data_IF_338663443460
#
_entry.id   IF_338663443460
#
_cell.length_a   1.000
_cell.length_b   1.000
_cell.length_c   1.000
_cell.angle_alpha   90.00
_cell.angle_beta   90.00
_cell.angle_gamma   90.00
#
_symmetry.space_group_name_H-M   'P 1'
#
loop_
_entity.id
_entity.type
_entity.pdbx_description
1 polymer ?
#
# COMPACT_ATOMS: atom_id res chain seq x y z
N UNK A 1 -81.92 -30.31 55.52
CA UNK A 1 -83.14 -30.36 56.23
C UNK A 1 -84.23 -29.09 56.42
N UNK A 2 -84.75 -28.89 55.58
CA UNK A 2 -86.35 -27.73 55.77
C UNK A 2 -85.59 -26.64 55.71
N UNK A 3 -85.15 -25.46 55.03
CA UNK A 3 -86.35 -24.95 54.05
C UNK A 3 -87.67 -24.45 54.58
N UNK A 4 -87.42 -23.01 55.45
CA UNK A 4 -88.76 -22.57 54.98
C UNK A 4 -88.51 -21.10 54.55
N UNK A 5 -88.80 -21.04 53.42
CA UNK A 5 -88.71 -20.22 52.54
C UNK A 5 -90.12 -19.08 53.18
N UNK A 6 -90.18 -18.24 53.30
CA UNK A 6 -91.38 -16.77 53.31
C UNK A 6 -90.83 -15.63 52.40
N UNK A 7 -91.25 -15.96 51.10
CA UNK A 7 -91.48 -14.89 50.49
C UNK A 7 -92.11 -13.34 51.27
N UNK A 8 -91.95 -12.89 51.00
CA UNK A 8 -91.41 -11.68 49.47
C UNK A 8 -92.72 -10.73 49.11
N UNK A 9 -92.64 -9.44 49.23
CA UNK A 9 -93.36 -8.62 48.71
C UNK A 9 -93.08 -7.03 49.17
N UNK A 10 -92.35 -6.05 48.56
CA UNK A 10 -92.19 -4.73 48.34
C UNK A 10 -92.10 -4.02 49.32
N UNK A 11 -91.32 -2.50 49.46
CA UNK A 11 -92.06 -1.56 49.48
C UNK A 11 -90.36 -0.74 49.21
N UNK A 12 -90.28 0.33 48.49
CA UNK A 12 -89.61 1.21 48.22
C UNK A 12 -89.66 2.06 48.78
N UNK A 13 -88.49 2.62 49.86
CA UNK A 13 -88.63 4.64 50.02
C UNK A 13 -89.71 4.55 51.70
N UNK A 14 -89.17 3.65 52.95
CA UNK A 14 -89.45 4.19 54.55
C UNK A 14 -88.24 4.85 54.84
N UNK A 15 -88.45 5.87 55.37
CA UNK A 15 -86.55 6.08 56.26
C UNK A 15 -86.60 4.85 57.65
N UNK A 16 -85.48 5.08 57.93
CA UNK A 16 -84.69 4.53 59.34
C UNK A 16 -85.77 4.78 60.83
N UNK A 17 -85.89 3.49 61.07
CA UNK A 17 -86.79 3.63 62.50
C UNK A 17 -86.47 2.98 63.77
N UNK A 18 -86.44 3.58 64.80
CA UNK A 18 -85.15 3.32 66.15
C UNK A 18 -85.82 1.98 66.67
N UNK A 19 -87.05 1.74 66.26
CA UNK A 19 -88.06 1.54 67.68
C UNK A 19 -87.42 -0.20 67.75
N UNK A 20 -86.19 -0.80 67.40
CA UNK A 20 -85.84 -1.89 67.46
C UNK A 20 -84.44 -2.30 67.79
N UNK A 21 -83.45 -0.84 68.06
CA UNK A 21 -82.37 -0.65 68.33
C UNK A 21 -81.94 -0.95 69.94
N UNK A 22 -80.33 -1.23 69.90
CA UNK A 22 -80.69 -2.48 71.43
C UNK A 22 -80.38 -0.93 72.52
N UNK A 23 -80.50 -0.38 72.38
CA UNK A 23 -80.42 0.99 72.91
C UNK A 23 -81.66 1.57 73.59
N UNK A 24 -82.45 1.65 72.26
CA UNK A 24 -84.12 1.31 72.28
C UNK A 24 -84.68 0.54 73.94
N UNK A 25 -84.29 -0.97 72.90
CA UNK A 25 -84.89 -1.89 74.40
C UNK A 25 -84.10 -1.65 75.35
N UNK A 26 -82.82 -0.88 75.82
CA UNK A 26 -82.22 -1.11 77.05
C UNK A 26 -83.01 -0.13 77.78
N UNK A 27 -83.34 1.16 77.17
CA UNK A 27 -83.97 2.69 77.82
C UNK A 27 -85.51 1.77 77.51
N UNK A 28 -86.71 0.80 76.77
CA UNK A 28 -87.44 0.25 77.55
C UNK A 28 -88.13 -0.60 78.96
N UNK A 29 -86.43 -1.39 78.60
CA UNK A 29 -86.04 -1.75 79.91
C UNK A 29 -86.40 -1.59 80.87
N UNK A 30 -85.15 -0.11 80.87
CA UNK A 30 -84.73 0.77 82.35
C UNK A 30 -86.46 1.83 82.57
N UNK A 31 -87.25 1.88 81.51
CA UNK A 31 -88.39 2.31 81.73
C UNK A 31 -89.27 1.47 82.26
N UNK A 32 -89.06 0.25 82.42
CA UNK A 32 -89.77 -0.83 82.74
C UNK A 32 -89.34 -1.28 84.41
N UNK A 33 -88.46 -0.90 85.10
CA UNK A 33 -87.60 -0.82 85.94
C UNK A 33 -88.23 0.30 86.88
N UNK A 34 -87.52 1.35 85.85
CA UNK A 34 -87.91 2.44 86.73
C UNK A 34 -89.66 2.87 87.13
N UNK A 35 -90.68 2.18 86.39
CA UNK A 35 -92.09 2.20 86.58
C UNK A 35 -92.58 2.28 88.23
N UNK A 36 -93.09 2.47 88.79
CA UNK A 36 -93.63 2.66 90.28
C UNK A 36 -94.72 1.31 90.49
N UNK A 37 -95.48 1.34 89.44
CA UNK A 37 -96.52 0.31 89.35
C UNK A 37 -95.81 -1.70 89.17
N UNK A 38 -94.86 -1.57 88.58
CA UNK A 38 -94.42 -2.52 88.45
C UNK A 38 -93.71 -3.34 89.67
N UNK A 39 -93.22 -1.99 90.57
CA UNK A 39 -92.15 -2.77 91.77
C UNK A 39 -93.17 -2.35 92.59
N UNK A 40 -94.29 -1.98 92.59
CA UNK A 40 -95.26 -2.42 94.07
C UNK A 40 -96.04 -3.77 93.70
N UNK A 41 -95.56 -4.96 93.28
CA UNK A 41 -96.48 -6.06 93.12
C UNK A 41 -95.94 -6.95 94.47
N UNK A 42 -96.87 -7.47 94.64
CA UNK A 42 -97.10 -8.54 95.83
C UNK A 42 -96.26 -9.70 95.54
N UNK A 43 -95.30 -10.12 96.47
CA UNK A 43 -94.15 -10.99 96.41
C UNK A 43 -94.61 -12.53 95.84
N UNK A 44 -95.47 -12.69 95.69
CA UNK A 44 -96.21 -14.21 95.37
C UNK A 44 -96.41 -14.17 94.39
N UNK A 45 -96.24 -12.82 93.09
CA UNK A 45 -96.48 -13.02 91.90
C UNK A 45 -95.20 -13.11 91.09
N UNK A 46 -93.96 -13.43 91.59
CA UNK A 46 -92.73 -13.32 91.21
C UNK A 46 -92.45 -14.82 91.49
N UNK A 47 -92.32 -15.83 90.48
CA UNK A 47 -91.34 -16.49 90.11
C UNK A 47 -90.15 -17.08 90.47
N UNK A 48 -90.23 -17.83 91.47
CA UNK A 48 -88.60 -18.01 91.70
C UNK A 48 -87.61 -18.74 90.35
N UNK A 49 -86.38 -18.13 90.42
CA UNK A 49 -85.84 -18.90 89.18
C UNK A 49 -83.83 -18.68 89.25
N UNK A 50 -83.75 -20.11 89.84
CA UNK A 50 -82.79 -20.32 90.35
C UNK A 50 -81.42 -20.06 88.88
N UNK A 51 -80.41 -18.99 89.62
CA UNK A 51 -79.28 -18.44 88.53
C UNK A 51 -79.02 -20.26 87.83
N UNK A 52 -79.00 -20.20 87.07
CA UNK A 52 -78.26 -20.95 86.29
C UNK A 52 -76.35 -21.60 86.67
N UNK A 53 -76.10 -20.49 87.22
CA UNK A 53 -74.61 -20.71 87.51
C UNK A 53 -74.25 -20.77 88.65
N UNK A 54 -75.40 -21.17 89.29
CA UNK A 54 -75.66 -21.69 91.05
C UNK A 54 -74.23 -22.57 91.17
N UNK A 55 -73.45 -22.32 92.45
CA UNK A 55 -72.33 -23.44 92.60
C UNK A 55 -72.82 -25.04 91.77
N UNK A 56 -74.25 -25.40 92.62
CA UNK A 56 -74.96 -26.57 93.01
C UNK A 56 -74.96 -26.81 91.14
N UNK A 57 -75.78 -25.94 90.79
CA UNK A 57 -75.89 -26.32 89.05
C UNK A 57 -75.00 -26.49 88.76
N UNK A 58 -74.21 -25.82 88.58
CA UNK A 58 -72.61 -25.80 87.75
C UNK A 58 -72.27 -27.41 88.14
N UNK A 59 -71.98 -27.74 89.25
CA UNK A 59 -71.51 -29.15 90.10
C UNK A 59 -71.92 -30.09 89.48
N UNK A 60 -73.65 -29.94 89.22
CA UNK A 60 -74.26 -31.16 88.67
C UNK A 60 -73.91 -31.06 87.09
N UNK A 61 -73.45 -29.68 86.39
CA UNK A 61 -73.25 -29.80 84.80
C UNK A 61 -72.28 -30.76 84.52
N UNK A 62 -71.15 -30.36 85.63
CA UNK A 62 -69.55 -30.79 85.24
C UNK A 62 -69.92 -32.42 85.52
N UNK A 63 -70.87 -32.70 86.61
CA UNK A 63 -70.52 -34.70 87.02
C UNK A 63 -71.76 -34.81 86.11
N UNK A 64 -72.34 -34.39 85.23
CA UNK A 64 -73.04 -34.85 84.24
C UNK A 64 -73.08 -35.31 83.09
N UNK A 65 -71.37 -33.97 82.83
CA UNK A 65 -70.65 -33.92 81.47
C UNK A 65 -69.42 -34.83 81.77
N UNK A 66 -68.87 -35.18 82.89
CA UNK A 66 -67.72 -36.17 83.13
C UNK A 66 -68.56 -37.64 83.10
N UNK A 67 -69.85 -37.80 83.76
CA UNK A 67 -70.57 -39.26 83.51
C UNK A 67 -71.22 -39.71 82.15
N UNK A 68 -70.81 -38.30 80.98
CA UNK A 68 -71.45 -38.76 79.90
C UNK A 68 -70.75 -39.83 79.06
N UNK A 69 -71.21 -41.08 79.05
CA UNK A 69 -70.26 -42.12 77.91
C UNK A 69 -69.94 -41.81 76.69
N UNK A 70 -70.96 -41.19 76.24
CA UNK A 70 -70.91 -40.14 74.74
C UNK A 70 -69.89 -39.45 74.58
N UNK A 71 -69.60 -38.38 75.46
CA UNK A 71 -68.78 -37.78 75.19
C UNK A 71 -67.38 -38.16 75.24
N UNK A 72 -67.10 -39.41 76.67
CA UNK A 72 -65.99 -40.07 76.53
C UNK A 72 -65.63 -40.97 75.08
N UNK A 73 -66.64 -41.88 74.18
CA UNK A 73 -66.22 -42.13 73.26
C UNK A 73 -65.94 -41.42 72.47
N UNK A 74 -66.18 -39.86 72.26
CA UNK A 74 -65.76 -38.72 70.75
C UNK A 74 -64.63 -38.62 71.31
N UNK A 75 -63.89 -38.11 72.75
CA UNK A 75 -62.90 -37.76 72.85
C UNK A 75 -61.97 -38.86 73.17
N UNK A 76 -62.31 -40.20 73.79
CA UNK A 76 -61.19 -41.37 73.24
C UNK A 76 -61.19 -41.47 71.40
N UNK A 77 -61.77 -41.62 70.60
CA UNK A 77 -61.86 -41.86 69.63
C UNK A 77 -61.12 -40.68 69.08
N UNK A 78 -61.26 -39.14 69.30
CA UNK A 78 -60.03 -37.99 68.67
C UNK A 78 -58.74 -38.16 68.81
N UNK A 79 -58.37 -38.71 70.51
CA UNK A 79 -57.14 -39.26 71.14
C UNK A 79 -56.46 -40.37 70.30
N UNK A 80 -56.98 -41.28 69.45
CA UNK A 80 -56.96 -42.78 68.63
C UNK A 80 -56.35 -41.61 67.58
N UNK A 81 -56.67 -40.86 66.92
CA UNK A 81 -56.43 -39.93 65.62
C UNK A 81 -55.29 -39.51 66.00
N UNK A 82 -54.39 -38.59 67.31
CA UNK A 82 -53.78 -37.87 67.62
C UNK A 82 -52.16 -38.67 67.62
N UNK A 83 -51.84 -39.15 67.07
CA UNK A 83 -50.60 -39.55 66.90
C UNK A 83 -49.47 -38.78 66.66
N UNK A 84 -48.32 -39.42 67.39
CA UNK A 84 -47.06 -38.59 67.96
C UNK A 84 -45.84 -39.43 66.84
N UNK A 85 -46.12 -38.93 65.47
CA UNK A 85 -44.94 -39.54 65.06
C UNK A 85 -43.73 -37.92 64.46
N UNK A 86 -42.31 -39.02 64.50
CA UNK A 86 -41.58 -37.96 64.50
C UNK A 86 -41.04 -37.72 62.80
N UNK A 87 -41.20 -36.06 62.76
CA UNK A 87 -41.20 -35.99 61.46
C UNK A 87 -40.08 -36.50 60.05
N UNK A 88 -38.65 -36.63 60.81
CA UNK A 88 -37.82 -37.08 60.44
C UNK A 88 -37.23 -38.12 60.19
N UNK A 89 -38.75 -39.08 60.45
CA UNK A 89 -38.12 -40.80 60.37
C UNK A 89 -37.71 -41.24 58.58
N UNK A 90 -37.32 -42.00 58.44
CA UNK A 90 -37.01 -42.68 57.46
C UNK A 90 -37.78 -42.59 56.17
N UNK A 91 -38.86 -43.02 56.76
CA UNK A 91 -39.74 -43.94 55.94
C UNK A 91 -40.62 -42.56 55.16
N UNK A 92 -40.62 -41.55 56.53
CA UNK A 92 -41.71 -39.96 56.06
C UNK A 92 -40.70 -39.44 55.31
N UNK A 93 -39.33 -39.45 55.51
CA UNK A 93 -38.81 -38.43 54.35
C UNK A 93 -38.24 -39.03 53.18
N UNK A 94 -38.73 -40.26 52.79
CA UNK A 94 -38.58 -41.27 51.85
C UNK A 94 -39.62 -41.24 51.17
N UNK A 95 -41.09 -40.73 51.44
CA UNK A 95 -42.29 -40.59 51.64
C UNK A 95 -42.35 -38.99 51.16
N UNK A 96 -41.80 -38.16 51.49
CA UNK A 96 -41.72 -37.14 51.09
C UNK A 96 -40.95 -36.73 49.79
N UNK A 97 -39.60 -37.19 49.51
CA UNK A 97 -38.94 -37.26 47.95
C UNK A 97 -40.08 -37.96 47.08
N UNK A 98 -40.18 -39.34 47.53
CA UNK A 98 -41.15 -39.64 46.05
C UNK A 98 -42.39 -38.84 45.99
N UNK A 99 -43.21 -38.15 47.00
CA UNK A 99 -44.17 -37.05 46.54
C UNK A 99 -43.73 -36.38 46.10
N UNK A 100 -42.50 -35.49 45.95
CA UNK A 100 -41.67 -34.26 45.22
C UNK A 100 -41.28 -34.84 43.64
N UNK A 101 -41.46 -36.49 43.29
CA UNK A 101 -40.61 -37.21 42.10
C UNK A 101 -41.45 -37.19 41.66
N UNK A 102 -42.80 -37.55 41.95
CA UNK A 102 -44.16 -38.43 41.61
C UNK A 102 -45.35 -37.30 41.48
N UNK A 103 -44.41 -35.92 41.48
CA UNK A 103 -45.52 -34.48 41.56
C UNK A 103 -46.20 -34.22 39.94
N UNK A 104 -46.60 -34.82 39.48
CA UNK A 104 -47.44 -34.32 38.43
C UNK A 104 -47.21 -33.15 38.41
N UNK A 105 -47.63 -32.27 38.94
CA UNK A 105 -47.41 -30.54 39.15
C UNK A 105 -46.13 -30.20 38.46
N UNK A 106 -44.66 -30.91 39.32
CA UNK A 106 -42.92 -30.69 38.99
C UNK A 106 -43.37 -31.30 37.49
N UNK A 107 -43.48 -32.33 37.30
CA UNK A 107 -43.26 -32.82 36.21
C UNK A 107 -43.55 -32.07 35.06
N UNK A 108 -45.17 -31.64 35.17
CA UNK A 108 -45.66 -30.55 33.72
C UNK A 108 -44.73 -29.50 33.97
N UNK A 109 -44.32 -28.85 35.19
CA UNK A 109 -43.55 -27.09 35.67
C UNK A 109 -42.11 -27.60 34.51
N UNK A 110 -41.72 -28.68 34.39
CA UNK A 110 -40.13 -28.94 34.23
C UNK A 110 -40.29 -29.43 32.80
N UNK A 111 -41.38 -29.73 32.08
CA UNK A 111 -41.82 -30.26 30.88
C UNK A 111 -41.66 -28.53 30.20
N UNK A 112 -42.82 -28.00 30.53
CA UNK A 112 -43.03 -26.43 30.25
C UNK A 112 -41.81 -25.78 30.04
N UNK A 113 -40.81 -25.99 31.11
CA UNK A 113 -39.42 -25.11 30.93
C UNK A 113 -38.51 -25.58 29.80
N UNK A 114 -38.65 -27.26 29.67
CA UNK A 114 -37.94 -27.45 29.04
C UNK A 114 -38.19 -27.15 27.36
N UNK A 115 -40.24 -27.09 27.23
CA UNK A 115 -40.65 -26.32 25.72
C UNK A 115 -39.67 -25.17 25.77
N UNK A 116 -39.79 -24.32 27.13
CA UNK A 116 -39.27 -22.59 26.84
C UNK A 116 -38.30 -23.13 26.42
N UNK A 117 -37.20 -23.39 26.39
CA UNK A 117 -35.76 -23.44 26.92
C UNK A 117 -35.49 -23.34 24.93
N UNK A 118 -36.37 -23.97 23.88
CA UNK A 118 -36.15 -24.46 22.83
C UNK A 118 -34.94 -25.75 22.44
N UNK A 119 -34.99 -25.56 21.03
CA UNK A 119 -34.04 -26.35 20.83
C UNK A 119 -32.86 -25.67 20.27
N UNK A 120 -31.75 -25.93 20.10
CA UNK A 120 -30.50 -25.55 19.79
C UNK A 120 -30.35 -26.30 18.27
N UNK A 121 -31.02 -25.72 16.83
CA UNK A 121 -30.61 -26.03 15.75
C UNK A 121 -29.01 -25.48 15.25
N UNK A 122 -28.01 -26.30 15.40
CA UNK A 122 -26.83 -26.04 14.83
C UNK A 122 -27.08 -25.69 13.24
N UNK A 123 -26.20 -24.69 12.79
CA UNK A 123 -26.29 -24.61 11.22
C UNK A 123 -25.81 -25.35 10.40
N UNK A 124 -25.35 -26.46 10.64
CA UNK A 124 -24.56 -28.01 10.09
C UNK A 124 -25.92 -28.57 9.98
N UNK A 125 -27.27 -28.28 10.92
CA UNK A 125 -28.15 -29.63 10.48
C UNK A 125 -29.01 -29.66 9.48
N UNK A 126 -28.83 -30.84 9.02
CA UNK A 126 -29.35 -31.17 7.77
C UNK A 126 -30.87 -30.64 7.71
N UNK A 127 -31.65 -30.65 8.21
CA UNK A 127 -32.78 -29.89 7.48
C UNK A 127 -32.62 -28.11 7.52
N UNK A 128 -31.02 -27.80 8.02
CA UNK A 128 -31.35 -25.99 7.90
C UNK A 128 -30.51 -25.93 6.50
N UNK A 129 -29.56 -26.87 6.65
CA UNK A 129 -28.52 -27.30 5.33
C UNK A 129 -29.75 -27.70 3.50
N UNK A 130 -30.52 -28.22 3.92
CA UNK A 130 -31.73 -28.76 2.67
C UNK A 130 -32.56 -27.64 2.66
N UNK A 131 -32.84 -26.92 3.77
CA UNK A 131 -33.62 -25.67 3.84
C UNK A 131 -33.51 -24.36 2.66
N UNK A 132 -31.83 -23.98 3.00
CA UNK A 132 -30.66 -23.18 2.22
C UNK A 132 -30.54 -23.90 0.46
N UNK A 133 -30.44 -24.80 0.64
CA UNK A 133 -29.92 -25.65 -0.93
C UNK A 133 -31.37 -25.66 -1.50
N UNK A 134 -32.44 -25.89 -1.38
CA UNK A 134 -33.77 -25.31 -1.75
C UNK A 134 -34.28 -24.50 -1.93
N UNK A 135 -33.70 -22.84 -1.31
CA UNK A 135 -33.95 -21.79 -1.47
C UNK A 135 -33.08 -20.88 -2.54
N UNK A 136 -32.08 -22.17 -2.37
CA UNK A 136 -30.66 -21.40 -3.56
C UNK A 136 -31.36 -22.29 -5.14
N UNK A 137 -31.66 -23.56 -4.92
CA UNK A 137 -32.36 -23.81 -6.24
C UNK A 137 -33.53 -23.28 -7.19
N UNK A 138 -34.53 -22.47 -6.47
CA UNK A 138 -35.78 -21.85 -6.25
C UNK A 138 -35.39 -20.74 -6.69
N UNK A 139 -33.81 -20.14 -6.36
CA UNK A 139 -33.61 -18.66 -6.33
C UNK A 139 -33.15 -18.24 -7.94
N UNK A 140 -34.20 -17.61 -8.74
CA UNK A 140 -34.09 -17.07 -10.11
C UNK A 140 -32.84 -16.43 -10.52
N UNK A 141 -31.80 -15.53 -9.01
CA UNK A 141 -30.80 -14.55 -9.18
C UNK A 141 -29.90 -15.69 -9.34
N UNK A 142 -29.61 -16.32 -8.31
CA UNK A 142 -28.31 -17.70 -8.30
C UNK A 142 -28.43 -18.81 -9.83
N UNK A 143 -29.21 -18.82 -9.83
CA UNK A 143 -30.01 -19.52 -12.11
C UNK A 143 -29.38 -18.63 -12.35
N UNK A 144 -29.87 -17.35 -13.16
CA UNK A 144 -29.27 -16.72 -13.81
C UNK A 144 -27.59 -16.12 -13.62
N UNK A 145 -27.03 -15.97 -12.58
CA UNK A 145 -25.47 -16.18 -11.94
C UNK A 145 -25.16 -17.50 -12.44
N UNK A 146 -25.17 -18.33 -12.28
CA UNK A 146 -24.81 -19.41 -12.78
C UNK A 146 -24.63 -19.55 -13.87
N UNK A 147 -25.94 -19.39 -15.00
CA UNK A 147 -26.12 -19.49 -16.46
C UNK A 147 -24.87 -18.00 -16.54
N UNK A 148 -25.01 -16.83 -16.41
CA UNK A 148 -24.10 -16.12 -16.91
C UNK A 148 -22.99 -16.57 -16.74
N UNK A 149 -22.49 -17.49 -15.88
CA UNK A 149 -20.70 -17.61 -15.17
C UNK A 149 -20.61 -18.69 -16.39
N UNK A 150 -21.26 -19.63 -16.85
CA UNK A 150 -21.16 -20.96 -17.74
C UNK A 150 -21.27 -20.57 -18.99
N UNK A 151 -22.24 -19.15 -19.56
CA UNK A 151 -21.97 -18.55 -20.63
C UNK A 151 -20.19 -18.05 -20.84
N UNK A 152 -19.68 -18.98 -21.50
CA UNK A 152 -18.18 -18.69 -21.80
C UNK A 152 -18.14 -17.75 -21.80
N UNK A 153 -17.21 -16.94 -20.96
CA UNK A 153 -16.22 -15.65 -20.96
C UNK A 153 -15.43 -15.90 -22.02
N UNK A 154 -15.20 -15.34 -22.97
CA UNK A 154 -14.09 -15.38 -23.48
C UNK A 154 -13.11 -14.28 -22.49
N UNK A 155 -12.13 -15.70 -22.13
CA UNK A 155 -11.23 -15.08 -21.47
C UNK A 155 -10.20 -14.09 -22.51
N UNK A 156 -10.41 -13.00 -22.61
CA UNK A 156 -9.09 -12.33 -23.16
C UNK A 156 -7.96 -12.77 -22.54
N UNK A 157 -6.86 -12.89 -23.44
CA UNK A 157 -5.48 -12.87 -22.90
C UNK A 157 -5.27 -11.40 -22.22
N UNK A 158 -4.42 -12.01 -21.08
CA UNK A 158 -4.32 -10.53 -20.67
C UNK A 158 -2.72 -10.04 -21.60
N UNK A 159 -2.13 -10.63 -22.20
CA UNK A 159 -0.93 -10.02 -23.50
C UNK A 159 -1.26 -10.87 -24.29
N UNK A 160 -0.93 -10.40 -25.31
CA UNK A 160 -0.68 -11.13 -26.96
C UNK A 160 0.03 -12.61 -27.04
N UNK A 161 0.66 -12.66 -25.58
CA UNK A 161 2.19 -13.54 -25.69
C UNK A 161 1.30 -14.99 -24.79
N UNK A 162 -0.03 -14.73 -24.55
CA UNK A 162 -0.24 -15.80 -23.33
C UNK A 162 -1.51 -16.80 -24.70
N UNK A 163 -1.62 -16.15 -25.66
CA UNK A 163 -2.62 -16.77 -26.92
C UNK A 163 -1.44 -17.72 -28.00
N UNK A 164 -1.19 -19.20 -27.69
CA UNK A 164 0.11 -19.73 -28.93
C UNK A 164 -0.84 -18.96 -30.33
N UNK A 165 -1.96 -19.04 -30.46
CA UNK A 165 -1.97 -19.28 -31.66
C UNK A 165 -1.68 -17.70 -32.34
N UNK A 166 -2.33 -16.85 -31.64
CA UNK A 166 -1.88 -15.27 -31.86
C UNK A 166 -0.58 -15.10 -32.05
N UNK A 167 0.34 -15.60 -30.92
CA UNK A 167 1.48 -15.42 -31.45
C UNK A 167 2.21 -16.12 -32.43
N UNK A 168 1.61 -17.25 -32.64
CA UNK A 168 2.18 -17.79 -34.43
C UNK A 168 1.44 -17.01 -35.14
N UNK A 169 0.39 -16.58 -35.25
CA UNK A 169 -0.10 -15.14 -36.49
C UNK A 169 0.99 -14.22 -36.55
N UNK A 170 1.10 -13.60 -35.74
CA UNK A 170 2.08 -12.52 -35.87
C UNK A 170 3.87 -12.91 -36.15
N UNK A 171 4.02 -14.05 -35.69
CA UNK A 171 5.21 -14.16 -36.52
C UNK A 171 5.26 -15.24 -37.81
N UNK A 172 4.58 -15.51 -38.35
CA UNK A 172 3.95 -15.05 -39.27
C UNK A 172 3.86 -14.02 -40.28
N UNK A 173 2.81 -13.53 -39.99
CA UNK A 173 3.42 -11.81 -40.36
C UNK A 173 4.45 -11.02 -40.38
N UNK A 174 5.39 -11.40 -39.81
CA UNK A 174 6.79 -10.73 -39.52
C UNK A 174 7.40 -11.60 -40.68
N UNK A 175 7.24 -12.58 -40.73
CA UNK A 175 8.25 -13.60 -42.01
C UNK A 175 7.79 -13.23 -43.23
N UNK A 176 6.33 -12.84 -43.21
CA UNK A 176 5.85 -12.56 -44.56
C UNK A 176 5.80 -10.80 -44.92
N UNK A 177 6.41 -10.51 -43.81
CA UNK A 177 6.92 -9.06 -44.05
C UNK A 177 8.27 -8.48 -45.06
N UNK A 178 7.68 -7.92 -46.25
CA UNK A 178 8.89 -7.71 -47.18
C UNK A 178 9.66 -6.56 -46.14
N UNK A 179 9.41 -5.78 -45.22
CA UNK A 179 10.54 -4.81 -44.86
C UNK A 179 10.88 -5.18 -43.57
N UNK A 180 10.69 -6.46 -42.64
CA UNK A 180 11.43 -7.13 -41.98
C UNK A 180 12.49 -7.58 -42.71
N UNK A 181 11.96 -8.14 -43.72
CA UNK A 181 13.17 -9.46 -44.38
C UNK A 181 14.24 -8.37 -44.97
N UNK A 182 13.99 -7.40 -45.61
CA UNK A 182 15.05 -6.26 -46.26
C UNK A 182 15.73 -5.71 -45.26
N UNK A 183 15.10 -5.05 -43.81
CA UNK A 183 15.92 -5.16 -42.53
C UNK A 183 17.00 -6.25 -42.14
N UNK A 184 16.59 -7.27 -42.18
CA UNK A 184 17.69 -8.55 -41.99
C UNK A 184 18.62 -8.95 -42.83
N UNK A 185 18.01 -8.56 -44.51
CA UNK A 185 18.77 -8.89 -44.95
C UNK A 185 20.05 -8.00 -45.34
N UNK A 186 20.05 -6.78 -45.20
CA UNK A 186 20.99 -5.22 -45.42
C UNK A 186 21.70 -5.82 -43.89
N UNK A 187 21.43 -5.92 -42.61
CA UNK A 187 22.47 -6.23 -41.65
C UNK A 187 23.18 -7.64 -41.60
N UNK A 188 22.55 -8.94 -42.51
CA UNK A 188 23.40 -10.05 -42.76
C UNK A 188 24.34 -10.10 -44.23
N UNK A 189 24.16 -9.29 -45.10
CA UNK A 189 24.28 -8.77 -46.78
C UNK A 189 25.83 -8.81 -46.71
N UNK A 190 26.70 -8.14 -45.84
CA UNK A 190 27.94 -7.76 -45.28
C UNK A 190 28.60 -8.64 -43.87
N UNK A 191 27.88 -9.56 -44.28
CA UNK A 191 28.47 -10.45 -42.36
C UNK A 191 28.18 -12.20 -43.70
N UNK A 192 29.49 -11.83 -43.97
CA UNK A 192 29.74 -13.79 -45.30
C UNK A 192 30.68 -13.95 -43.69
N UNK A 193 30.56 -15.23 -43.54
CA UNK A 193 31.12 -16.02 -42.67
C UNK A 193 32.29 -17.35 -43.82
N UNK A 194 33.41 -17.05 -44.40
CA UNK A 194 34.11 -17.64 -45.26
C UNK A 194 34.27 -19.15 -43.97
N UNK A 195 33.94 -20.11 -44.71
CA UNK A 195 34.53 -21.24 -44.32
C UNK A 195 36.14 -20.98 -43.96
N UNK A 196 36.62 -20.90 -42.59
CA UNK A 196 38.33 -21.33 -42.88
C UNK A 196 39.43 -21.91 -43.71
N UNK A 197 38.86 -23.12 -44.11
CA UNK A 197 39.07 -24.03 -44.67
C UNK A 197 38.68 -23.86 -46.85
N UNK A 198 38.84 -22.30 -46.84
CA UNK A 198 38.02 -22.61 -48.42
C UNK A 198 39.26 -22.51 -48.91
N UNK A 199 39.44 -23.72 -50.02
CA UNK A 199 40.92 -24.13 -50.99
C UNK A 199 41.99 -22.94 -51.71
N UNK A 200 40.83 -22.15 -51.57
CA UNK A 200 41.48 -20.87 -52.23
C UNK A 200 42.18 -20.01 -50.99
N UNK A 201 41.54 -19.72 -49.79
CA UNK A 201 42.33 -19.14 -48.52
C UNK A 201 43.42 -20.26 -48.12
N UNK A 202 43.53 -21.38 -48.03
CA UNK A 202 44.26 -22.68 -48.11
C UNK A 202 45.72 -22.44 -48.52
N UNK A 203 45.38 -22.64 -50.06
CA UNK A 203 46.52 -22.56 -50.64
C UNK A 203 47.02 -21.25 -50.57
N UNK A 204 46.33 -19.78 -50.53
CA UNK A 204 46.86 -19.09 -50.44
C UNK A 204 48.05 -18.62 -49.54
N UNK A 205 47.80 -19.43 -47.97
CA UNK A 205 48.64 -19.53 -46.72
C UNK A 205 49.47 -20.03 -47.13
N UNK A 206 49.46 -21.21 -47.87
CA UNK A 206 50.66 -22.45 -48.17
C UNK A 206 51.78 -21.60 -49.48
N UNK A 207 51.41 -20.91 -50.06
CA UNK A 207 51.73 -19.98 -51.23
C UNK A 207 52.76 -18.64 -50.59
N UNK A 208 52.19 -18.11 -49.36
CA UNK A 208 52.61 -17.26 -48.74
C UNK A 208 54.07 -17.57 -47.70
N UNK A 209 53.69 -18.49 -47.14
CA UNK A 209 54.53 -19.41 -46.54
C UNK A 209 55.80 -20.20 -47.40
N UNK A 210 55.66 -20.64 -49.00
CA UNK A 210 56.52 -20.75 -49.34
C UNK A 210 57.14 -19.55 -50.21
N UNK A 211 56.59 -18.41 -50.28
CA UNK A 211 57.28 -17.03 -50.89
C UNK A 211 58.32 -16.31 -49.42
N UNK A 212 56.97 -16.23 -48.31
CA UNK A 212 57.87 -15.88 -47.66
C UNK A 212 59.33 -16.65 -47.17
N UNK A 213 60.62 -16.02 -46.74
CA UNK A 213 61.37 -16.55 -46.39
C UNK A 213 61.46 -16.62 -44.77
N UNK A 214 60.40 -16.27 -44.02
CA UNK A 214 60.26 -16.22 -42.62
C UNK A 214 60.81 -16.95 -41.93
N UNK A 215 60.33 -18.46 -42.62
CA UNK A 215 60.88 -19.65 -42.17
C UNK A 215 62.52 -19.99 -41.94
N UNK A 216 62.75 -19.28 -43.02
CA UNK A 216 64.30 -19.37 -43.32
C UNK A 216 64.68 -18.61 -42.53
N UNK A 217 64.41 -17.42 -42.02
CA UNK A 217 65.35 -16.19 -41.74
C UNK A 217 65.17 -16.71 -39.88
N UNK A 218 64.60 -18.07 -39.97
CA UNK A 218 64.90 -18.62 -38.16
C UNK A 218 66.21 -18.79 -37.82
N UNK A 219 66.86 -18.03 -37.39
CA UNK A 219 68.38 -17.99 -37.02
C UNK A 219 68.22 -19.07 -35.96
N UNK A 220 69.20 -19.72 -35.95
CA UNK A 220 69.70 -21.12 -34.89
C UNK A 220 69.95 -20.60 -33.23
N UNK A 221 70.24 -19.47 -33.27
CA UNK A 221 70.73 -18.29 -32.13
C UNK A 221 69.92 -16.76 -32.05
N UNK A 222 68.59 -16.95 -31.85
CA UNK A 222 68.08 -15.66 -31.35
C UNK A 222 69.15 -15.32 -29.92
N UNK A 223 70.30 -14.18 -30.22
CA UNK A 223 70.88 -14.18 -28.57
C UNK A 223 70.12 -12.75 -28.73
N UNK A 224 69.11 -13.26 -27.54
CA UNK A 224 68.42 -12.09 -26.75
C UNK A 224 69.65 -11.62 -26.10
N UNK A 225 69.72 -10.54 -26.22
CA UNK A 225 70.85 -9.43 -25.38
C UNK A 225 69.83 -8.79 -23.61
N UNK A 226 70.83 -9.39 -23.06
CA UNK A 226 70.49 -9.05 -21.42
C UNK A 226 69.81 -7.61 -21.45
N UNK A 227 68.70 -6.95 -20.70
CA UNK A 227 67.48 -5.98 -20.99
C UNK A 227 68.68 -4.94 -20.39
N UNK A 228 69.84 -5.09 -19.16
CA UNK A 228 70.56 -4.31 -18.70
C UNK A 228 72.17 -4.01 -19.16
N UNK A 229 72.42 -4.61 -20.74
CA UNK A 229 73.00 -3.74 -21.59
C UNK A 229 72.86 -2.86 -22.32
N UNK A 230 73.83 -1.73 -22.02
CA UNK A 230 73.48 -0.23 -22.23
C UNK A 230 74.17 -0.01 -24.11
N UNK A 231 75.22 -0.95 -24.42
CA UNK A 231 75.16 -0.86 -25.60
C UNK A 231 74.20 -1.20 -26.79
N UNK A 232 73.56 -2.40 -26.31
CA UNK A 232 72.26 -2.78 -27.22
C UNK A 232 71.32 -1.97 -26.77
N UNK A 233 70.94 -1.07 -25.86
CA UNK A 233 69.89 -0.23 -25.58
C UNK A 233 70.10 0.75 -26.54
N UNK A 234 70.97 1.47 -26.54
CA UNK A 234 71.67 2.52 -27.32
C UNK A 234 71.44 2.18 -28.92
N UNK A 235 72.54 1.35 -29.15
CA UNK A 235 71.43 0.64 -30.21
C UNK A 235 70.21 0.60 -31.03
N UNK A 236 69.48 0.19 -30.18
CA UNK A 236 67.66 -0.07 -30.29
C UNK A 236 66.95 1.22 -30.73
N UNK A 237 67.55 1.96 -29.64
CA UNK A 237 67.07 3.21 -29.49
C UNK A 237 67.38 4.29 -30.69
N UNK A 238 69.19 4.06 -31.13
CA UNK A 238 69.24 4.53 -32.94
C UNK A 238 68.09 4.31 -33.91
N UNK A 239 68.19 2.74 -34.25
CA UNK A 239 67.83 1.97 -35.03
C UNK A 239 65.93 2.34 -34.97
N UNK A 240 65.34 2.40 -34.07
CA UNK A 240 63.87 2.93 -33.53
C UNK A 240 63.98 4.56 -34.10
N UNK A 241 64.64 4.98 -33.80
CA UNK A 241 64.67 6.78 -34.23
C UNK A 241 64.88 6.44 -35.93
N UNK A 242 65.70 5.75 -36.26
CA UNK A 242 65.89 5.76 -37.66
C UNK A 242 64.96 4.71 -38.84
N UNK A 243 64.40 3.95 -37.76
CA UNK A 243 63.09 3.13 -38.58
C UNK A 243 61.81 3.95 -38.99
N UNK A 244 61.81 3.80 -40.53
CA UNK A 244 60.91 5.09 -41.20
C UNK A 244 59.35 3.53 -40.83
N UNK A 245 59.63 2.56 -40.56
CA UNK A 245 58.54 1.91 -39.85
C UNK A 245 58.04 2.62 -38.81
N UNK A 246 58.82 2.54 -37.71
CA UNK A 246 58.20 2.93 -36.47
C UNK A 246 57.74 4.38 -36.75
N UNK A 247 58.56 5.19 -37.45
CA UNK A 247 58.14 6.95 -37.60
C UNK A 247 56.86 7.15 -38.15
N UNK A 248 56.24 5.84 -39.37
CA UNK A 248 54.68 5.53 -40.20
C UNK A 248 53.86 5.38 -39.14
N UNK A 249 54.48 4.27 -38.44
CA UNK A 249 52.98 3.67 -37.44
C UNK A 249 52.99 4.57 -36.13
N UNK A 250 53.91 5.64 -35.70
CA UNK A 250 54.16 7.03 -34.79
C UNK A 250 52.68 8.05 -35.28
N UNK A 251 52.85 7.50 -36.86
CA UNK A 251 51.79 8.89 -37.49
C UNK A 251 50.44 8.03 -37.70
N UNK A 252 50.04 6.56 -37.39
CA UNK A 252 48.88 5.85 -37.47
C UNK A 252 47.73 6.83 -36.45
N UNK A 253 48.23 6.79 -35.56
CA UNK A 253 47.38 7.88 -34.39
C UNK A 253 46.69 9.04 -34.93
N UNK A 254 47.14 9.67 -36.32
CA UNK A 254 46.42 10.67 -36.75
C UNK A 254 45.69 10.28 -37.82
N UNK A 255 45.51 8.88 -37.82
CA UNK A 255 44.83 7.75 -39.13
C UNK A 255 43.26 8.07 -38.30
N UNK A 256 42.31 9.15 -39.28
CA UNK A 256 41.14 8.81 -38.78
C UNK A 256 40.91 10.23 -37.69
N UNK A 257 41.60 10.98 -37.76
CA UNK A 257 41.30 12.47 -37.28
C UNK A 257 40.96 12.83 -38.24
N UNK A 258 39.42 13.03 -38.91
CA UNK A 258 39.03 14.03 -39.95
C UNK A 258 39.71 15.68 -39.24
N UNK A 259 39.30 16.37 -40.48
CA UNK A 259 39.59 17.87 -40.62
C UNK A 259 38.07 18.28 -39.65
N UNK A 260 38.45 18.71 -38.96
CA UNK A 260 37.48 19.71 -38.25
C UNK A 260 37.40 21.61 -38.90
N UNK A 261 35.96 21.55 -38.90
CA UNK A 261 36.11 22.89 -39.17
C UNK A 261 35.59 23.91 -38.02
N UNK A 262 35.15 23.42 -37.12
CA UNK A 262 35.85 24.14 -35.72
C UNK A 262 37.16 25.42 -36.02
N UNK A 263 36.75 26.83 -35.76
CA UNK A 263 37.95 27.72 -35.79
C UNK A 263 38.24 28.02 -37.20
N UNK A 264 37.32 27.15 -38.04
CA UNK A 264 37.83 27.69 -39.81
C UNK A 264 36.91 28.86 -40.14
N UNK A 265 37.86 29.87 -40.71
CA UNK A 265 37.00 31.62 -41.13
C UNK A 265 35.47 31.12 -41.46
N UNK A 266 35.05 30.32 -42.04
CA UNK A 266 33.89 30.03 -42.87
C UNK A 266 33.01 29.85 -41.37
N UNK A 267 33.71 28.71 -40.27
CA UNK A 267 33.03 28.73 -39.26
C UNK A 267 32.89 29.63 -38.09
N UNK A 268 33.37 30.55 -38.18
CA UNK A 268 33.23 31.90 -37.21
C UNK A 268 32.54 33.02 -37.77
N UNK A 269 32.77 33.00 -39.31
CA UNK A 269 31.51 33.79 -40.03
C UNK A 269 30.21 33.56 -39.72
N UNK A 270 29.79 31.81 -39.41
CA UNK A 270 28.92 31.62 -39.36
C UNK A 270 28.30 31.69 -37.94
N UNK A 271 28.57 31.28 -37.19
CA UNK A 271 28.88 31.88 -35.72
C UNK A 271 28.46 33.38 -35.46
N UNK A 272 29.66 33.78 -35.91
CA UNK A 272 28.95 35.31 -35.56
C UNK A 272 27.95 35.62 -37.07
N UNK A 273 27.42 35.47 -37.45
CA UNK A 273 26.38 35.89 -38.34
C UNK A 273 25.07 35.29 -37.65
N UNK A 274 25.00 33.99 -37.23
CA UNK A 274 24.14 32.91 -35.63
C UNK A 274 23.50 34.13 -34.90
N UNK A 275 25.21 34.79 -34.47
CA UNK A 275 24.87 35.76 -33.36
C UNK A 275 24.40 36.51 -33.72
N UNK A 276 24.50 37.49 -34.87
CA UNK A 276 23.38 38.78 -35.23
C UNK A 276 22.43 38.53 -35.23
N UNK A 277 22.01 37.46 -35.99
CA UNK A 277 20.19 37.11 -36.18
C UNK A 277 19.35 36.82 -34.68
N UNK A 278 20.25 36.14 -33.72
CA UNK A 278 20.21 35.77 -32.52
C UNK A 278 19.06 37.15 -31.79
N UNK A 279 17.87 37.06 -31.61
CA UNK A 279 16.50 37.87 -31.31
C UNK A 279 16.70 37.67 -29.87
N UNK A 280 17.49 36.63 -29.12
CA UNK A 280 17.55 36.57 -27.53
C UNK A 280 19.47 37.57 -27.54
N UNK A 281 19.88 37.87 -28.17
CA UNK A 281 21.45 38.88 -28.37
C UNK A 281 20.57 40.11 -28.39
N UNK A 282 19.82 40.01 -29.53
CA UNK A 282 18.90 41.50 -30.16
C UNK A 282 18.18 42.53 -29.06
N UNK A 283 17.61 41.51 -28.10
CA UNK A 283 16.23 41.65 -27.27
C UNK A 283 17.15 41.47 -25.58
N UNK A 284 17.62 42.53 -25.29
CA UNK A 284 18.84 42.43 -24.08
C UNK A 284 18.71 44.21 -23.48
N UNK A 285 18.28 43.61 -21.73
CA UNK A 285 18.06 45.36 -21.39
C UNK A 285 19.13 45.84 -21.15
N UNK A 286 18.94 47.38 -21.70
CA UNK A 286 20.21 48.55 -21.71
C UNK A 286 21.31 48.31 -20.25
N UNK A 287 20.92 47.76 -18.91
CA UNK A 287 22.04 47.66 -18.24
C UNK A 287 22.74 46.43 -18.58
N UNK A 288 22.76 45.58 -19.68
CA UNK A 288 24.02 44.64 -19.90
C UNK A 288 24.68 45.01 -21.38
N UNK A 289 24.46 45.84 -21.90
CA UNK A 289 24.72 46.42 -22.99
C UNK A 289 25.94 47.50 -22.12
N UNK A 290 27.73 47.20 -22.44
CA UNK A 290 28.44 48.14 -22.06
C UNK A 290 28.67 49.04 -23.14
N UNK A 291 28.70 50.08 -22.67
CA UNK A 291 29.03 51.22 -23.83
C UNK A 291 30.64 50.75 -24.21
N UNK A 292 30.65 50.72 -25.91
CA UNK A 292 31.76 50.59 -26.77
C UNK A 292 31.33 51.86 -27.33
N UNK A 293 33.15 52.40 -27.24
CA UNK A 293 33.69 53.76 -27.90
C UNK A 293 33.50 53.48 -29.40
N UNK A 294 33.35 54.10 -30.31
CA UNK A 294 33.39 53.65 -32.05
C UNK A 294 35.22 53.98 -32.08
N UNK A 295 36.12 52.84 -32.58
CA UNK A 295 37.46 53.06 -32.38
C UNK A 295 37.89 54.01 -33.46
N UNK A 296 37.06 54.52 -34.27
CA UNK A 296 37.28 55.87 -35.48
C UNK A 296 36.45 56.60 -34.78
N UNK A 297 35.86 56.83 -33.82
CA UNK A 297 35.66 58.36 -33.11
C UNK A 297 36.56 59.23 -33.54
N UNK A 298 36.32 60.49 -33.67
CA UNK A 298 37.67 61.63 -33.91
C UNK A 298 38.26 61.36 -33.25
N UNK A 299 37.70 61.72 -31.87
CA UNK A 299 39.25 61.83 -30.61
C UNK A 299 39.56 60.98 -30.31
N UNK A 300 39.18 59.67 -30.50
CA UNK A 300 39.71 58.64 -30.04
C UNK A 300 41.01 58.58 -31.31
N UNK A 301 41.13 58.69 -32.50
CA UNK A 301 41.82 59.01 -34.08
C UNK A 301 42.81 59.53 -33.41
N UNK A 302 42.72 60.76 -33.47
CA UNK A 302 43.23 62.04 -32.20
C UNK A 302 44.22 61.83 -31.38
N UNK A 303 43.70 60.91 -30.38
CA UNK A 303 44.36 60.21 -29.26
C UNK A 303 45.58 59.15 -29.77
N UNK A 304 45.20 58.39 -30.46
CA UNK A 304 45.87 57.52 -31.28
C UNK A 304 46.98 58.05 -31.74
N UNK A 305 46.86 59.10 -32.52
CA UNK A 305 47.72 59.58 -33.47
C UNK A 305 48.65 60.51 -32.87
N UNK A 306 48.03 61.36 -31.77
CA UNK A 306 48.95 62.11 -30.64
C UNK A 306 50.07 61.05 -29.71
N UNK A 307 49.47 59.97 -29.61
CA UNK A 307 50.25 58.85 -28.77
C UNK A 307 51.14 58.26 -29.66
N UNK A 308 50.82 58.24 -31.40
CA UNK A 308 52.21 57.53 -32.12
C UNK A 308 53.11 58.94 -32.16
N UNK A 309 53.01 60.17 -31.91
CA UNK A 309 53.57 61.41 -32.58
C UNK A 309 54.25 61.36 -31.38
N UNK A 310 53.77 61.41 -29.82
CA UNK A 310 54.65 61.51 -28.61
C UNK A 310 55.73 60.53 -28.11
N UNK A 311 55.43 59.61 -28.99
CA UNK A 311 57.04 57.70 -28.32
C UNK A 311 57.96 58.29 -28.70
N UNK A 312 58.55 58.67 -27.95
CA UNK A 312 60.52 58.25 -27.73
C UNK A 312 60.79 57.33 -28.98
N UNK A 313 59.84 56.43 -28.50
CA UNK A 313 60.26 54.79 -28.88
C UNK A 313 60.21 54.87 -30.76
N UNK A 314 59.04 55.50 -31.14
CA UNK A 314 58.98 55.31 -32.57
C UNK A 314 59.69 56.44 -32.81
N UNK A 315 59.98 57.89 -32.61
CA UNK A 315 60.99 58.79 -32.96
C UNK A 315 62.08 58.20 -33.11
N UNK A 316 62.81 57.29 -31.82
CA UNK A 316 64.01 56.83 -32.02
C UNK A 316 64.02 55.68 -32.82
N UNK A 317 63.05 55.08 -33.20
CA UNK A 317 63.09 54.16 -34.56
C UNK A 317 62.87 55.02 -35.53
N UNK A 318 62.65 55.43 -36.03
CA UNK A 318 62.18 56.31 -37.25
C UNK A 318 63.43 57.39 -37.37
N UNK A 319 64.35 58.03 -36.39
CA UNK A 319 65.74 58.62 -35.92
C UNK A 319 66.33 57.55 -37.05
N UNK A 320 66.52 56.10 -36.41
CA UNK A 320 67.68 55.25 -36.62
C UNK A 320 67.45 54.59 -38.10
N UNK A 321 66.17 54.49 -38.35
CA UNK A 321 65.75 54.20 -39.73
C UNK A 321 66.39 55.36 -40.81
N UNK A 322 66.38 56.41 -40.77
CA UNK A 322 66.83 57.96 -41.22
C UNK A 322 68.32 57.75 -41.33
N UNK A 323 69.11 57.27 -40.28
CA UNK A 323 70.63 57.32 -40.39
C UNK A 323 71.02 55.91 -40.93
N UNK A 324 70.28 54.80 -41.13
CA UNK A 324 70.29 53.91 -42.29
C UNK A 324 70.05 53.66 -43.70
N UNK A 325 69.90 54.94 -43.94
CA UNK A 325 69.21 55.27 -45.30
C UNK A 325 70.33 56.30 -45.41
N UNK A 326 71.27 56.26 -45.72
CA UNK A 326 72.33 56.68 -46.36
C UNK A 326 72.63 56.41 -48.00
N UNK A 327 72.38 57.55 -48.87
CA UNK A 327 72.44 57.65 -50.28
C UNK A 327 73.97 57.53 -50.50
N UNK A 328 74.65 55.90 -51.10
CA UNK A 328 75.98 56.25 -51.61
C UNK A 328 76.26 56.20 -52.95
N UNK A 329 77.19 56.83 -53.89
CA UNK A 329 76.60 56.15 -55.31
C UNK A 329 76.93 55.08 -55.38
N UNK A 330 76.56 54.07 -56.68
CA UNK A 330 76.96 52.59 -56.39
C UNK A 330 78.81 52.55 -57.26
N UNK A 331 79.22 53.85 -57.62
CA UNK A 331 80.01 53.98 -58.35
C UNK A 331 81.51 54.53 -57.33
N UNK A 332 81.44 54.55 -56.28
CA UNK A 332 82.59 55.29 -55.30
C UNK A 332 83.97 53.94 -55.59
N UNK A 333 85.28 54.54 -55.38
CA UNK A 333 86.36 53.67 -55.82
C UNK A 333 86.00 52.48 -55.08
N UNK A 334 85.98 52.50 -53.59
CA UNK A 334 85.77 51.64 -52.71
C UNK A 334 84.60 50.74 -52.83
N UNK A 335 84.05 50.77 -53.29
CA UNK A 335 82.88 49.81 -53.64
C UNK A 335 82.80 48.96 -54.85
N UNK A 336 83.22 49.96 -55.78
CA UNK A 336 84.10 48.99 -56.75
C UNK A 336 84.98 47.99 -56.57
N UNK A 337 85.76 48.43 -56.01
CA UNK A 337 86.85 47.64 -55.53
C UNK A 337 86.62 46.56 -54.47
N UNK A 338 85.87 46.80 -53.79
CA UNK A 338 84.89 45.64 -52.97
C UNK A 338 84.11 44.38 -53.96
N UNK A 339 83.58 45.49 -54.21
CA UNK A 339 82.66 43.85 -55.83
C UNK A 339 84.23 43.34 -56.31
N UNK A 340 85.34 43.77 -56.93
CA UNK A 340 86.09 43.55 -57.78
C UNK A 340 86.84 42.34 -56.65
N UNK A 341 86.98 42.93 -55.40
CA UNK A 341 87.98 41.69 -54.42
C UNK A 341 86.59 40.35 -54.32
N UNK A 342 85.46 40.70 -53.78
CA UNK A 342 84.83 39.46 -53.84
C UNK A 342 84.62 38.72 -54.83
N UNK A 343 84.72 39.25 -56.00
CA UNK A 343 85.04 38.47 -57.09
C UNK A 343 86.31 37.60 -57.40
N UNK A 344 87.22 38.20 -57.25
CA UNK A 344 87.98 37.29 -56.91
C UNK A 344 88.32 36.52 -55.78
N UNK A 345 88.02 36.58 -54.49
CA UNK A 345 87.79 35.81 -53.08
C UNK A 345 86.54 34.88 -53.19
N UNK A 346 86.05 34.75 -54.76
CA UNK A 346 84.78 33.51 -54.06
C UNK A 346 84.86 32.19 -54.66
N UNK A 347 84.68 31.40 -54.00
CA UNK A 347 84.97 30.46 -53.84
C UNK A 347 83.83 29.74 -55.02
N UNK A 348 82.68 30.34 -55.41
CA UNK A 348 82.08 30.13 -56.21
C UNK A 348 82.53 29.98 -57.85
N UNK A 349 83.20 31.38 -57.56
CA UNK A 349 83.70 31.28 -59.00
C UNK A 349 85.20 30.48 -59.54
N UNK A 350 86.02 30.70 -58.27
CA UNK A 350 86.90 29.45 -58.00
C UNK A 350 86.54 28.20 -58.87
N UNK A 351 86.01 27.48 -58.27
CA UNK A 351 85.07 25.90 -58.79
C UNK A 351 84.72 26.01 -60.02
N UNK A 352 83.94 27.31 -60.37
CA UNK A 352 84.02 27.21 -62.11
C UNK A 352 85.25 27.37 -63.32
N UNK A 353 86.16 27.42 -62.67
CA UNK A 353 87.83 27.72 -63.49
C UNK A 353 88.33 26.29 -63.69
N UNK A 354 87.99 24.91 -63.36
CA UNK A 354 87.91 23.69 -63.48
C UNK A 354 87.49 22.51 -64.06
#
# INVERSE_FOLDING_TARGET
>A
MNISKTTGSGTEGLGWSPAGSLEVEKAKKATEYASDQKYRQHPSTFQFKKLTDSMDMVLAKQNAHTMNKHLYTIDWNKDKTKIHVMPDTPDILQAKQNQTLYSQKSYRLGWEEALKKGYDLPVDAISVQLAKTSRDIASDFKYKQGYRKQLGHHIGFLSVQDDPKLVLSMNVAKMQSDREYKKDFEKWKTKYTSPVDMLGVVLAKKCQALVSDADYRNYLHQWTCLPDQNDVIQAKKVYELQSENMYKSDLEWLRGIGWSPLGSLEAEKNKRASEIISEKKYRQPPDRNKFTSIPDAMDIVLAKTNAKNRSDRLYREAWDKDKTQIHIMPDTPDIILAKANLINTSDKLYKMGY
#
